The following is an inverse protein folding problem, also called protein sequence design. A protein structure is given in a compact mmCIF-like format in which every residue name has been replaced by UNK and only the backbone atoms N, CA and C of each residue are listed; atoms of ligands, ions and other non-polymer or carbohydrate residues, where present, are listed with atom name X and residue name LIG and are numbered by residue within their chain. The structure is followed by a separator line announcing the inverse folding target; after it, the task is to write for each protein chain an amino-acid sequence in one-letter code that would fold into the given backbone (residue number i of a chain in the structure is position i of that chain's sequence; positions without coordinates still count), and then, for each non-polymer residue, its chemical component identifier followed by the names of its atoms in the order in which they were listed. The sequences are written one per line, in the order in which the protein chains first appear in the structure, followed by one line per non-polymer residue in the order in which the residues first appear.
data_IF_584796391914
#
_entry.id   IF_584796391914
#
_cell.length_a   1.000
_cell.length_b   1.000
_cell.length_c   1.000
_cell.angle_alpha   90.00
_cell.angle_beta   90.00
_cell.angle_gamma   90.00
#
_symmetry.space_group_name_H-M   'P 1'
#
loop_
_entity.id
_entity.type
_entity.pdbx_description
1 polymer ?
#
# COMPACT_ATOMS: atom_id res chain seq x y z
N UNK A 1 18.60 4.85 -5.13
CA UNK A 1 16.77 5.29 -4.65
C UNK A 1 15.90 4.15 -5.45
N UNK A 2 15.26 4.36 -4.37
CA UNK A 2 14.32 2.51 -4.61
C UNK A 2 12.98 2.71 -3.82
N UNK A 3 12.21 1.78 -4.64
CA UNK A 3 10.81 1.77 -3.42
C UNK A 3 11.01 0.25 -3.42
N UNK A 4 10.64 0.50 -2.17
CA UNK A 4 10.70 -1.02 -1.34
C UNK A 4 8.98 -1.14 -0.98
N UNK A 5 8.91 -2.39 -1.71
CA UNK A 5 7.34 -2.81 -0.42
C UNK A 5 7.10 -3.16 0.64
N UNK A 6 7.09 -2.99 1.64
CA UNK A 6 6.77 -3.21 2.82
C UNK A 6 5.62 -3.84 3.45
N UNK A 7 5.08 -4.63 4.73
CA UNK A 7 3.79 -4.68 5.27
C UNK A 7 4.12 -3.94 6.55
N UNK A 8 2.79 -3.50 6.71
CA UNK A 8 2.13 -2.26 7.53
C UNK A 8 2.56 -2.95 9.25
N UNK A 9 3.33 -2.37 9.72
CA UNK A 9 3.34 -3.08 11.43
C UNK A 9 4.69 -3.40 11.28
N UNK A 10 5.28 -4.14 10.08
CA UNK A 10 6.40 -5.02 10.39
C UNK A 10 8.04 -3.70 10.85
N UNK A 11 8.74 -4.28 10.99
CA UNK A 11 10.29 -3.35 11.84
C UNK A 11 10.48 -2.85 10.69
N UNK A 12 11.07 -1.88 11.08
CA UNK A 12 12.04 -0.80 9.67
C UNK A 12 13.28 -1.48 9.30
N UNK A 13 13.48 -0.84 7.99
CA UNK A 13 14.61 -0.94 7.33
C UNK A 13 15.78 0.42 7.79
N UNK A 14 17.22 0.14 7.66
CA UNK A 14 17.86 1.37 7.76
C UNK A 14 17.88 2.42 6.79
N UNK A 15 17.51 2.03 5.45
CA UNK A 15 17.55 2.47 4.50
C UNK A 15 16.36 3.03 3.82
N UNK A 16 15.12 2.43 4.69
CA UNK A 16 13.60 2.61 3.97
C UNK A 16 12.64 3.96 3.46
N UNK A 17 13.13 4.64 4.19
CA UNK A 17 13.17 6.12 3.89
C UNK A 17 11.55 6.14 4.69
N UNK A 18 10.88 7.12 3.86
CA UNK A 18 9.57 7.76 4.35
C UNK A 18 8.44 6.37 4.09
N UNK A 19 7.59 5.62 4.98
CA UNK A 19 6.92 5.02 5.05
C UNK A 19 5.64 5.28 4.36
N UNK A 20 5.30 4.89 3.07
CA UNK A 20 3.31 5.09 2.89
C UNK A 20 2.55 4.10 2.75
N UNK A 21 1.67 4.63 3.32
CA UNK A 21 0.52 3.60 3.83
C UNK A 21 -0.37 3.87 2.53
N UNK A 22 -0.43 2.39 1.53
CA UNK A 22 -1.41 2.65 0.77
C UNK A 22 -2.54 1.72 1.27
N UNK A 23 -3.03 1.93 2.65
CA UNK A 23 -4.43 1.35 3.10
C UNK A 23 -5.92 2.09 2.60
N UNK A 24 -6.86 1.71 2.71
CA UNK A 24 -7.60 2.25 2.75
C UNK A 24 -8.31 3.29 3.80
N UNK A 25 -8.03 2.25 4.82
CA UNK A 25 -8.63 3.07 5.98
C UNK A 25 -7.19 2.48 7.20
N UNK A 26 -7.10 3.50 7.87
CA UNK A 26 -6.38 3.58 9.14
C UNK A 26 -6.41 2.30 10.02
N UNK A 27 -5.08 1.95 10.54
CA UNK A 27 -5.86 0.88 11.36
C UNK A 27 -6.14 1.19 12.67
N UNK A 28 -7.18 0.39 13.34
CA UNK A 28 -8.34 0.91 14.33
C UNK A 28 -7.74 0.73 15.63
N UNK A 29 -8.13 1.09 16.55
CA UNK A 29 -7.86 1.66 18.20
C UNK A 29 -5.72 2.37 17.86
N UNK A 30 -5.68 2.94 17.28
CA UNK A 30 -4.40 3.42 16.86
C UNK A 30 -4.25 4.48 16.65
N UNK A 31 -4.06 5.35 18.19
CA UNK A 31 -4.04 7.12 17.52
C UNK A 31 -3.23 7.36 16.60
N UNK A 32 -3.68 8.57 16.23
CA UNK A 32 -3.05 9.01 14.67
C UNK A 32 -1.31 9.63 14.94
N UNK A 33 -0.93 10.00 15.97
CA UNK A 33 0.74 10.71 16.78
C UNK A 33 1.20 9.45 17.25
N UNK A 34 0.71 8.20 16.95
CA UNK A 34 1.11 6.74 16.53
C UNK A 34 1.41 5.87 15.74
N UNK A 35 0.96 6.34 14.94
CA UNK A 35 1.14 5.28 13.24
C UNK A 35 2.44 5.39 12.97
N UNK A 36 3.23 6.97 13.14
CA UNK A 36 4.57 6.29 13.07
C UNK A 36 5.81 5.52 14.09
N UNK A 37 5.68 5.67 15.06
CA UNK A 37 6.12 4.92 15.86
C UNK A 37 5.74 3.33 16.41
N UNK A 38 4.13 3.15 15.54
CA UNK A 38 3.98 2.09 16.06
C UNK A 38 4.52 0.96 14.86
N UNK A 39 5.26 1.73 13.59
CA UNK A 39 5.54 1.14 12.55
C UNK A 39 4.46 0.63 11.36
N UNK A 40 3.59 1.81 11.51
CA UNK A 40 2.46 1.73 10.20
C UNK A 40 2.91 2.29 9.30
N UNK A 41 2.56 3.63 9.39
CA UNK A 41 3.65 4.20 8.48
C UNK A 41 3.68 5.60 8.86
N UNK A 42 4.49 6.35 7.77
CA UNK A 42 4.61 7.87 8.11
C UNK A 42 3.51 8.99 7.41
N UNK A 43 2.69 8.46 6.46
CA UNK A 43 1.97 9.20 5.42
C UNK A 43 1.13 7.90 4.93
N UNK A 44 -0.50 8.55 5.46
CA UNK A 44 -1.78 7.84 5.28
C UNK A 44 -1.43 8.35 3.34
N UNK A 45 -1.65 7.39 2.54
CA UNK A 45 -1.72 7.56 1.07
C UNK A 45 -3.14 6.74 0.31
N UNK A 46 -3.81 6.69 0.82
CA UNK A 46 -5.67 5.78 0.27
C UNK A 46 -5.57 5.86 -1.32
N UNK A 47 -4.93 6.74 -1.92
CA UNK A 47 -4.88 6.64 -3.39
C UNK A 47 -4.77 5.30 -4.62
N UNK A 48 -3.99 4.76 -3.24
CA UNK A 48 -3.45 3.59 -4.28
C UNK A 48 -4.34 2.46 -4.01
N UNK A 49 -5.02 2.67 -3.04
CA UNK A 49 -6.16 1.08 -2.12
C UNK A 49 -6.78 0.83 -2.94
N UNK A 50 -7.14 -0.52 -3.17
CA UNK A 50 -8.57 -0.96 -3.73
C UNK A 50 -9.40 -0.63 -3.55
N UNK A 51 -10.84 -0.82 -4.13
CA UNK A 51 -11.92 -0.57 -3.06
C UNK A 51 -12.47 -2.05 -2.07
N UNK A 52 -13.54 -1.99 -1.65
CA UNK A 52 -13.73 -2.52 -0.99
C UNK A 52 -13.62 -4.09 -1.53
N UNK A 53 -14.31 -3.43 -2.70
CA UNK A 53 -14.91 -5.10 -2.83
C UNK A 53 -13.35 -5.29 -3.74
N UNK A 54 -12.47 -5.00 -4.28
CA UNK A 54 -11.28 -5.64 -4.38
C UNK A 54 -10.48 -6.38 -3.28
N UNK A 55 -10.88 -5.54 -2.73
CA UNK A 55 -9.60 -5.50 -1.29
C UNK A 55 -10.58 -7.30 -0.91
N UNK A 56 -11.49 -7.08 -0.85
CA UNK A 56 -12.39 -8.46 -0.21
C UNK A 56 -11.96 -9.74 -0.98
N UNK A 57 -11.92 -9.53 -2.44
CA UNK A 57 -11.55 -9.95 -3.40
C UNK A 57 -10.41 -11.14 -3.34
N UNK A 58 -8.81 -10.13 -2.84
CA UNK A 58 -7.94 -10.35 -2.71
C UNK A 58 -7.83 -11.12 -1.32
N UNK A 59 -8.54 -10.84 -0.23
CA UNK A 59 -8.75 -11.16 1.37
C UNK A 59 -8.91 -13.00 1.05
N UNK A 60 -9.74 -12.94 0.52
CA UNK A 60 -10.47 -14.26 0.13
C UNK A 60 -9.87 -15.15 -1.10
N UNK A 61 -8.80 -14.89 -2.10
CA UNK A 61 -8.06 -15.34 -2.52
C UNK A 61 -7.64 -16.84 -2.29
N UNK A 62 -7.86 -18.07 -2.67
CA UNK A 62 -6.94 -19.17 -2.14
C UNK A 62 -6.73 -20.00 -3.43
N UNK A 63 -7.08 -19.54 -4.67
CA UNK A 63 -6.09 -20.27 -5.84
C UNK A 63 -5.77 -19.21 -7.19
N UNK A 64 -4.57 -19.62 -7.77
CA UNK A 64 -4.52 -19.11 -8.43
C UNK A 64 -5.43 -18.47 -9.04
N UNK A 65 -6.37 -18.80 -9.85
CA UNK A 65 -7.42 -18.57 -10.43
C UNK A 65 -8.23 -17.24 -9.89
N UNK A 66 -8.28 -17.45 -8.75
CA UNK A 66 -8.96 -16.37 -7.94
C UNK A 66 -7.81 -14.73 -7.79
N UNK A 67 -6.53 -15.37 -7.55
CA UNK A 67 -5.56 -14.25 -7.52
C UNK A 67 -5.77 -13.55 -8.88
N UNK A 68 -5.60 -14.21 -9.84
CA UNK A 68 -5.56 -13.33 -11.40
C UNK A 68 -6.49 -12.68 -11.00
N UNK A 69 -7.85 -12.72 -10.96
CA UNK A 69 -9.02 -12.12 -11.05
C UNK A 69 -8.67 -10.61 -10.38
N UNK A 70 -8.46 -10.88 -8.71
CA UNK A 70 -8.20 -10.11 -7.70
C UNK A 70 -7.13 -8.79 -8.68
N UNK A 71 -5.93 -9.22 -9.13
CA UNK A 71 -4.70 -8.63 -9.84
C UNK A 71 -5.79 -7.93 -10.76
N UNK A 72 -6.39 -8.77 -11.70
CA UNK A 72 -7.06 -8.24 -13.04
C UNK A 72 -7.48 -6.71 -12.84
N UNK A 73 -8.73 -7.42 -11.98
CA UNK A 73 -9.41 -6.02 -11.34
C UNK A 73 -8.68 -4.83 -10.58
N UNK A 74 -7.99 -5.46 -9.95
CA UNK A 74 -6.90 -4.00 -9.20
C UNK A 74 -6.20 -3.40 -10.05
N UNK A 75 -5.56 -3.88 -11.47
CA UNK A 75 -4.49 -2.92 -12.38
C UNK A 75 -5.79 -2.62 -13.05
N UNK A 76 -7.19 -2.74 -13.28
CA UNK A 76 -7.87 -2.12 -13.86
C UNK A 76 -8.32 -0.41 -13.07
N UNK A 77 -8.47 -0.88 -11.62
CA UNK A 77 -8.58 0.51 -10.56
C UNK A 77 -7.56 1.58 -11.05
N UNK A 78 -6.14 0.72 -11.05
CA UNK A 78 -4.88 1.87 -11.40
C UNK A 78 -4.43 2.36 -12.49
N UNK A 79 -5.46 2.55 -13.22
CA UNK A 79 -5.76 2.71 -14.43
C UNK A 79 -6.77 4.04 -14.52
N UNK A 80 -7.27 4.32 -13.61
CA UNK A 80 -7.73 5.60 -13.47
C UNK A 80 -6.99 6.83 -13.30
N UNK A 81 -7.49 7.97 -13.93
CA UNK A 81 -6.52 9.38 -14.18
C UNK A 81 -5.76 9.39 -12.67
N UNK A 82 -6.61 9.51 -11.88
CA UNK A 82 -6.11 9.98 -10.04
C UNK A 82 -4.88 8.62 -9.94
N UNK A 83 -5.08 7.64 -10.33
CA UNK A 83 -3.97 6.42 -9.80
C UNK A 83 -2.96 6.68 -10.59
N UNK A 84 -2.88 7.09 -12.30
CA UNK A 84 -2.00 6.80 -13.11
C UNK A 84 -1.14 7.94 -12.19
N UNK A 85 -1.98 8.84 -12.17
CA UNK A 85 -1.23 10.37 -11.81
C UNK A 85 0.24 9.97 -10.24
N UNK A 86 -1.06 9.61 -9.49
CA UNK A 86 -0.15 8.77 -7.69
C UNK A 86 1.14 8.02 -8.41
N UNK A 87 1.00 7.27 -8.71
CA UNK A 87 1.99 6.38 -9.30
C UNK A 87 3.01 7.31 -10.33
N UNK A 88 2.84 8.02 -11.40
CA UNK A 88 4.12 8.79 -12.01
C UNK A 88 4.70 9.39 -10.98
N UNK A 89 3.77 9.88 -10.02
CA UNK A 89 4.77 11.08 -8.56
C UNK A 89 5.37 10.56 -8.26
N UNK A 90 4.86 8.87 -7.41
CA UNK A 90 5.82 7.99 -6.62
C UNK A 90 7.11 7.47 -7.79
N UNK A 91 6.86 7.31 -8.82
CA UNK A 91 7.70 6.46 -9.86
C UNK A 91 9.09 7.77 -9.76
N UNK A 92 8.62 9.15 -10.15
CA UNK A 92 9.50 10.33 -10.38
C UNK A 92 10.30 10.43 -8.76
N UNK A 93 9.18 10.26 -7.91
CA UNK A 93 10.24 10.49 -6.53
C UNK A 93 11.59 9.17 -6.46
N UNK A 94 11.22 8.32 -6.99
CA UNK A 94 12.33 7.30 -6.69
C UNK A 94 13.46 7.44 -7.35
N UNK A 95 13.54 7.75 -8.31
CA UNK A 95 15.11 8.42 -8.47
C UNK A 95 15.58 9.18 -7.75
N UNK A 96 15.00 10.58 -6.81
CA UNK A 96 15.65 10.75 -5.94
C UNK A 96 16.00 10.50 -4.22
N UNK A 97 15.11 9.61 -4.21
CA UNK A 97 14.67 9.23 -2.41
C UNK A 97 15.02 7.82 -2.41
N UNK A 98 14.97 7.38 -1.57
CA UNK A 98 13.95 5.80 -0.97
C UNK A 98 12.43 6.05 -0.17
N UNK A 99 11.74 5.22 -0.72
CA UNK A 99 10.78 5.44 0.46
C UNK A 99 10.45 3.76 0.19
N UNK A 100 9.04 3.69 1.09
CA UNK A 100 8.38 2.43 1.00
C UNK A 100 6.87 2.30 1.01
N UNK A 101 6.45 1.75 0.11
CA UNK A 101 4.66 1.81 0.25
C UNK A 101 4.22 0.54 1.41
N UNK A 102 3.10 0.33 1.92
CA UNK A 102 2.96 -0.25 2.82
C UNK A 102 1.52 -0.88 2.19
N UNK A 103 1.51 -2.24 2.74
CA UNK A 103 -0.17 -2.86 2.75
C UNK A 103 -0.49 -3.21 3.86
N UNK A 104 -1.50 -3.08 4.25
CA UNK A 104 -2.07 -4.35 5.40
C UNK A 104 -1.71 -5.92 5.68
N UNK A 105 -0.78 -6.46 4.89
CA UNK A 105 -0.74 -7.84 4.49
C UNK A 105 -2.35 -8.66 4.16
N UNK A 106 -2.08 -10.08 4.08
CA UNK A 106 -3.01 -10.86 3.92
C UNK A 106 -3.63 -11.30 5.48
N UNK A 107 -5.06 -11.02 5.65
CA UNK A 107 -5.50 -11.85 6.77
C UNK A 107 -5.84 -12.88 7.20
N UNK A 108 -5.06 -13.78 8.27
CA UNK A 108 -4.95 -14.86 7.89
C UNK A 108 -6.84 -15.19 9.20
#
# INVERSE_FOLDING_TARGET
MTIRIVRLGSPRHEDEGIRIGTVRRPPRGVPKAEFATQNWYDVWFPNLAPTVETMKLGQEAATPAQWAKFAAKYKAEMSSPEATHSLELLAALSRSSNFSVGESGRKN
#
